data_IF_212832634941
#
_entry.id   IF_212832634941
#
_cell.length_a   1.000
_cell.length_b   1.000
_cell.length_c   1.000
_cell.angle_alpha   90.00
_cell.angle_beta   90.00
_cell.angle_gamma   90.00
#
_symmetry.space_group_name_H-M   'P 1'
#
loop_
_entity.id
_entity.type
_entity.pdbx_description
1 polymer ?
#
# COMPACT_ATOMS: atom_id res chain seq x y z
N UNK A 1 9.05 -26.83 15.82
CA UNK A 1 9.01 -25.47 15.61
C UNK A 1 9.88 -24.90 15.14
N UNK A 2 10.12 -24.64 14.76
CA UNK A 2 10.41 -23.59 15.09
C UNK A 2 10.07 -22.27 14.68
N UNK A 3 10.27 -21.96 14.81
CA UNK A 3 9.38 -20.81 14.44
C UNK A 3 10.39 -19.71 14.59
N UNK A 4 10.73 -19.44 12.91
CA UNK A 4 11.12 -18.20 12.53
C UNK A 4 10.50 -17.20 12.84
N UNK A 5 10.85 -16.47 13.75
CA UNK A 5 10.40 -14.85 13.59
C UNK A 5 10.74 -14.00 12.58
N UNK A 6 9.82 -14.00 11.87
CA UNK A 6 9.44 -13.19 10.31
C UNK A 6 9.35 -11.74 11.20
N UNK A 7 10.15 -10.90 11.06
CA UNK A 7 9.33 -9.20 11.49
C UNK A 7 8.52 -9.16 10.88
N UNK A 8 7.39 -8.81 10.98
CA UNK A 8 6.53 -8.24 10.59
C UNK A 8 6.09 -6.87 10.44
N UNK A 9 5.88 -6.71 9.27
CA UNK A 9 5.97 -4.86 8.25
C UNK A 9 5.42 -3.59 9.16
N UNK A 10 4.48 -4.45 10.23
CA UNK A 10 3.85 -3.29 11.01
C UNK A 10 5.74 -3.10 12.12
N UNK A 11 6.11 -4.39 12.49
CA UNK A 11 6.97 -4.08 13.62
C UNK A 11 8.69 -3.35 12.60
N UNK A 12 8.67 -3.21 11.41
CA UNK A 12 9.53 -2.81 10.39
C UNK A 12 9.46 -1.49 10.54
N UNK A 13 8.08 -1.03 10.33
CA UNK A 13 7.62 0.22 9.85
C UNK A 13 7.97 1.37 11.41
N UNK A 14 7.79 0.19 12.64
CA UNK A 14 7.91 1.28 13.78
C UNK A 14 9.23 1.24 13.98
N UNK A 15 9.97 0.81 13.49
CA UNK A 15 11.34 0.72 13.35
C UNK A 15 12.32 2.04 12.85
N UNK A 16 11.34 2.04 12.11
CA UNK A 16 11.64 3.33 10.72
C UNK A 16 11.29 4.58 11.38
N UNK A 17 10.11 5.06 12.19
CA UNK A 17 9.86 5.59 13.01
C UNK A 17 10.80 6.05 14.14
N UNK A 18 11.04 5.23 14.43
CA UNK A 18 11.91 5.42 15.70
C UNK A 18 13.37 6.16 15.08
N UNK A 19 13.84 5.32 14.02
CA UNK A 19 14.90 5.83 13.09
C UNK A 19 14.72 7.16 12.60
N UNK A 20 13.66 7.43 11.94
CA UNK A 20 13.47 8.83 11.65
C UNK A 20 13.09 10.17 12.73
N UNK A 21 12.56 9.36 13.88
CA UNK A 21 13.06 10.70 14.84
C UNK A 21 14.19 11.31 15.46
N UNK A 22 15.52 9.87 15.00
CA UNK A 22 16.76 10.30 15.47
C UNK A 22 17.46 11.27 14.20
N UNK A 23 16.96 10.98 13.18
CA UNK A 23 17.23 11.72 11.91
C UNK A 23 16.87 13.12 11.75
N UNK A 24 15.82 13.37 12.57
CA UNK A 24 15.13 14.07 12.63
C UNK A 24 14.76 14.48 11.13
N UNK A 25 13.69 13.22 10.59
CA UNK A 25 13.20 13.24 9.37
C UNK A 25 11.91 13.59 9.87
N UNK A 26 11.22 14.59 9.91
CA UNK A 26 10.20 15.04 10.39
C UNK A 26 9.09 14.48 9.36
N UNK A 27 8.76 14.75 8.18
CA UNK A 27 7.92 13.99 7.09
C UNK A 27 7.99 13.20 7.42
N UNK A 28 9.14 11.86 7.16
CA UNK A 28 9.17 10.38 7.37
C UNK A 28 8.26 9.92 8.60
N UNK A 29 8.68 10.39 9.64
CA UNK A 29 8.03 10.40 11.36
C UNK A 29 6.55 10.53 10.77
N UNK A 30 6.03 11.87 10.60
CA UNK A 30 4.47 11.89 10.49
C UNK A 30 4.09 10.87 9.69
N UNK A 31 4.57 10.52 8.73
CA UNK A 31 3.71 9.11 7.88
C UNK A 31 3.93 7.97 8.28
N UNK A 32 4.60 7.49 9.36
CA UNK A 32 5.11 6.27 9.48
C UNK A 32 3.86 6.25 10.91
N UNK A 33 3.83 7.78 11.28
CA UNK A 33 2.43 7.90 12.20
C UNK A 33 1.12 7.46 12.02
N UNK A 34 0.63 8.09 11.21
CA UNK A 34 -0.73 8.11 10.19
C UNK A 34 -0.38 6.00 10.11
N UNK A 35 0.60 5.90 9.57
CA UNK A 35 0.23 4.25 9.08
C UNK A 35 0.23 3.60 10.36
N UNK A 36 1.21 3.86 11.64
CA UNK A 36 0.88 2.84 12.36
C UNK A 36 -0.44 3.27 13.24
N UNK A 37 -0.91 4.40 13.45
CA UNK A 37 -2.18 4.60 13.80
C UNK A 37 -3.63 4.22 12.85
N UNK A 38 -3.10 4.08 11.51
CA UNK A 38 -4.10 3.34 10.95
C UNK A 38 -4.14 1.56 11.48
N UNK A 39 -3.30 1.23 11.56
CA UNK A 39 -2.71 0.02 11.96
C UNK A 39 -3.29 -0.46 13.75
N UNK A 40 -3.55 0.73 14.44
CA UNK A 40 -4.13 0.18 15.76
C UNK A 40 -5.57 -0.01 15.27
N UNK A 41 -6.20 1.17 14.60
CA UNK A 41 -7.40 1.25 14.77
C UNK A 41 -8.13 -0.21 13.88
N UNK A 42 -7.06 -0.85 12.98
CA UNK A 42 -7.35 -1.54 12.09
C UNK A 42 -7.34 -3.27 13.12
N UNK A 43 -6.34 -3.06 14.21
CA UNK A 43 -6.10 -4.01 15.26
C UNK A 43 -6.92 -4.01 16.36
N UNK A 44 -7.94 -3.34 16.63
CA UNK A 44 -9.16 -2.90 17.50
C UNK A 44 -9.78 -3.86 16.38
N UNK A 45 -10.35 -3.44 15.36
CA UNK A 45 -11.52 -4.28 15.01
C UNK A 45 -11.19 -5.58 14.37
N UNK A 46 -10.19 -6.06 14.05
CA UNK A 46 -9.67 -7.53 13.66
C UNK A 46 -9.93 -8.10 15.28
N UNK A 47 -9.27 -7.60 16.87
CA UNK A 47 -9.47 -8.13 17.95
C UNK A 47 -11.07 -8.99 18.28
N UNK A 48 -12.35 -7.82 17.84
CA UNK A 48 -12.97 -7.87 18.00
C UNK A 48 -13.86 -9.09 17.13
N UNK A 49 -12.91 -9.23 15.99
CA UNK A 49 -13.51 -10.23 15.14
C UNK A 49 -12.81 -12.27 15.68
N UNK A 50 -11.84 -11.87 16.86
CA UNK A 50 -10.86 -12.83 17.18
C UNK A 50 -9.51 -12.76 15.91
N UNK A 51 -9.37 -12.16 15.79
CA UNK A 51 -8.50 -11.90 13.92
C UNK A 51 -7.26 -10.84 14.43
N UNK A 52 -6.50 -11.49 13.66
CA UNK A 52 -4.94 -10.25 13.84
C UNK A 52 -4.59 -9.59 12.45
N UNK A 53 -4.04 -8.44 12.38
CA UNK A 53 -3.50 -7.93 11.38
C UNK A 53 -2.51 -8.55 10.55
N UNK A 54 -2.86 -8.54 9.78
CA UNK A 54 -1.93 -9.40 8.76
C UNK A 54 -0.74 -8.50 7.46
N UNK A 55 0.71 -8.71 7.44
CA UNK A 55 1.40 -8.64 6.43
C UNK A 55 0.49 -7.94 5.16
N UNK A 56 -0.77 -8.80 4.66
CA UNK A 56 -1.68 -8.04 3.43
C UNK A 56 -2.12 -6.88 3.77
N UNK A 57 -2.58 -7.17 5.76
CA UNK A 57 -3.32 -6.31 5.66
C UNK A 57 -2.53 -4.40 5.78
N UNK A 58 -1.17 -4.67 6.40
CA UNK A 58 -0.53 -3.71 5.95
C UNK A 58 -0.06 -3.24 4.94
N UNK A 59 0.19 -4.00 4.09
CA UNK A 59 0.22 -3.64 2.33
C UNK A 59 -1.16 -2.61 1.91
N UNK A 60 -2.40 -3.20 2.09
CA UNK A 60 -3.55 -2.56 2.03
C UNK A 60 -3.42 -1.30 2.82
N UNK A 61 -2.84 -0.60 3.88
CA UNK A 61 -3.10 0.33 4.69
C UNK A 61 -2.31 1.39 3.79
N UNK A 62 -0.76 0.83 3.13
CA UNK A 62 0.00 1.76 2.70
C UNK A 62 -0.14 1.97 1.67
N UNK A 63 -1.13 1.35 0.66
CA UNK A 63 -1.21 1.28 -0.72
C UNK A 63 -2.50 2.88 -0.35
N UNK A 64 -3.08 2.35 0.52
CA UNK A 64 -4.49 3.21 0.69
C UNK A 64 -4.00 5.51 1.31
N UNK A 65 -3.12 4.99 2.33
CA UNK A 65 -2.10 6.22 2.71
C UNK A 65 -0.99 6.92 1.06
N UNK A 66 -0.78 6.11 0.58
CA UNK A 66 0.02 6.30 -0.73
C UNK A 66 -1.03 7.26 -1.57
N UNK A 67 -1.94 6.72 -1.64
CA UNK A 67 -3.38 7.27 -2.71
C UNK A 67 -3.96 8.66 -2.09
N UNK A 68 -3.85 8.49 -0.58
CA UNK A 68 -4.09 9.43 0.48
C UNK A 68 -2.80 10.91 -0.42
N UNK A 69 -1.85 10.39 -0.21
CA UNK A 69 -0.55 11.66 -0.49
C UNK A 69 -0.82 12.19 -1.76
N UNK A 70 -1.11 10.78 -2.82
CA UNK A 70 -0.80 11.65 -4.34
C UNK A 70 -2.18 12.81 -4.61
N UNK A 71 -3.12 12.06 -3.70
CA UNK A 71 -4.72 13.44 -3.81
C UNK A 71 -4.21 14.97 -3.38
N UNK A 72 -3.58 14.47 -2.19
CA UNK A 72 -2.87 15.72 -1.07
C UNK A 72 -2.07 16.69 -1.92
N UNK A 73 -0.87 16.14 -2.43
CA UNK A 73 -0.18 16.30 -3.13
C UNK A 73 -0.31 17.11 -4.64
N UNK A 74 -1.49 16.73 -5.28
CA UNK A 74 -2.07 17.32 -6.15
C UNK A 74 -2.37 18.72 -6.08
N UNK A 75 -3.19 18.78 -4.64
CA UNK A 75 -3.59 19.58 -4.34
C UNK A 75 -2.66 20.18 -4.04
N UNK A 76 -1.43 20.83 -3.54
CA UNK A 76 -0.10 21.20 -2.96
C UNK A 76 0.75 21.71 -4.69
N UNK A 77 0.37 20.72 -5.71
CA UNK A 77 1.18 21.41 -6.87
C UNK A 77 0.48 22.63 -7.48
N UNK A 78 -1.06 22.44 -7.77
CA UNK A 78 -2.45 23.52 -7.71
C UNK A 78 -1.80 25.04 -7.34
N UNK A 79 -1.75 24.82 -6.10
CA UNK A 79 -1.30 26.02 -5.12
C UNK A 79 0.16 26.40 -5.45
N UNK A 80 0.48 26.08 -5.80
CA UNK A 80 2.45 26.25 -5.94
C UNK A 80 3.22 26.07 -5.02
N UNK A 81 2.62 24.81 -3.67
CA UNK A 81 3.50 25.04 -2.32
C UNK A 81 4.75 23.73 -2.46
N UNK A 82 5.51 24.31 -3.20
CA UNK A 82 6.49 23.55 -3.57
C UNK A 82 7.26 22.34 -2.65
N UNK A 83 7.42 22.96 -1.17
CA UNK A 83 8.11 22.41 0.11
C UNK A 83 6.85 21.27 0.56
N UNK A 84 5.63 21.60 0.22
CA UNK A 84 4.85 20.58 0.64
C UNK A 84 4.85 19.69 -0.49
N UNK A 85 5.19 19.95 -1.36
CA UNK A 85 4.84 18.69 -2.88
C UNK A 85 6.88 18.09 -1.97
N UNK A 86 7.26 18.41 -2.10
CA UNK A 86 9.01 17.52 -1.37
C UNK A 86 8.81 16.77 -0.56
N UNK A 87 7.76 17.09 0.75
CA UNK A 87 7.87 16.64 1.62
C UNK A 87 6.55 15.47 1.60
N UNK A 88 5.88 15.75 0.90
CA UNK A 88 4.70 14.89 0.07
C UNK A 88 5.74 13.37 -0.41
N UNK A 89 6.24 13.85 -1.20
CA UNK A 89 7.13 12.93 -2.41
C UNK A 89 7.82 12.04 -1.26
N UNK A 90 8.55 13.08 -0.19
CA UNK A 90 9.32 11.83 0.44
C UNK A 90 8.65 10.83 1.40
N UNK A 91 7.56 11.01 1.78
CA UNK A 91 6.69 10.05 2.26
C UNK A 91 6.65 9.05 1.44
N UNK A 92 6.27 9.55 -0.02
CA UNK A 92 5.70 8.40 -0.63
C UNK A 92 6.64 7.56 -1.17
N UNK A 93 8.41 8.24 -1.00
CA UNK A 93 9.47 7.15 -1.51
C UNK A 93 9.55 6.21 -0.12
N UNK A 94 9.27 6.85 1.13
CA UNK A 94 9.81 5.89 2.21
C UNK A 94 8.24 4.64 2.36
N UNK A 95 7.33 5.00 2.66
CA UNK A 95 6.63 4.15 2.47
C UNK A 95 6.30 2.80 1.08
N UNK A 96 6.66 3.56 -0.07
CA UNK A 96 6.92 2.28 -1.44
C UNK A 96 7.90 1.59 -0.92
N UNK A 97 9.26 1.13 -0.08
CA UNK A 97 10.09 0.58 0.06
C UNK A 97 9.60 -0.62 1.38
N UNK A 98 8.07 -0.61 1.09
CA UNK A 98 7.65 -2.04 2.15
C UNK A 98 6.63 -2.07 1.35
N UNK A 99 6.29 -2.03 0.36
CA UNK A 99 5.29 -2.62 -0.49
C UNK A 99 6.15 -3.96 -1.33
N UNK A 100 6.00 -4.89 -1.52
CA UNK A 100 5.55 -6.09 -2.59
C UNK A 100 6.05 -5.22 -3.97
N UNK A 101 6.80 -6.04 -4.76
CA UNK A 101 6.99 -5.33 -6.17
C UNK A 101 5.77 -5.69 -6.74
N UNK A 102 4.93 -4.36 -7.00
CA UNK A 102 4.28 -4.67 -7.21
C UNK A 102 3.90 -5.02 -8.84
N UNK A 103 2.75 -5.58 -9.03
CA UNK A 103 2.51 -5.85 -10.96
C UNK A 103 2.15 -4.66 -11.63
N UNK A 104 3.07 -4.96 -12.99
CA UNK A 104 2.69 -3.94 -14.10
C UNK A 104 1.58 -3.40 -14.89
N UNK A 105 1.60 -2.60 -15.33
CA UNK A 105 0.57 -2.64 -16.25
C UNK A 105 0.48 -3.81 -17.45
N UNK A 106 1.74 -3.71 -17.82
CA UNK A 106 2.03 -4.41 -18.69
C UNK A 106 2.15 -6.45 -18.44
N UNK A 107 2.02 -6.62 -17.10
CA UNK A 107 2.25 -7.78 -16.01
C UNK A 107 0.76 -7.67 -16.14
N UNK A 108 -0.10 -7.26 -15.91
CA UNK A 108 -1.57 -7.46 -15.28
C UNK A 108 -2.10 -8.03 -17.07
N UNK A 109 -1.96 -7.29 -17.85
CA UNK A 109 -2.79 -7.76 -18.99
C UNK A 109 -2.15 -8.94 -19.52
N UNK A 110 -0.70 -9.28 -19.88
CA UNK A 110 0.09 -10.43 -19.74
C UNK A 110 -0.79 -11.44 -18.80
N UNK A 111 -1.24 -11.27 -17.46
CA UNK A 111 -1.88 -12.14 -17.06
C UNK A 111 -3.50 -12.37 -17.20
N UNK A 112 -4.01 -11.37 -17.56
CA UNK A 112 -5.72 -11.17 -17.78
C UNK A 112 -5.37 -12.26 -19.47
N UNK A 113 -4.53 -11.98 -19.90
CA UNK A 113 -4.43 -12.71 -21.55
C UNK A 113 -4.81 -14.46 -21.51
N UNK A 114 -4.19 -14.82 -20.80
CA UNK A 114 -3.95 -16.29 -20.10
C UNK A 114 -5.16 -16.75 -19.51
N UNK A 115 -6.31 -15.60 -19.25
CA UNK A 115 -7.68 -16.23 -18.42
C UNK A 115 -8.20 -16.75 -20.00
N UNK A 116 -8.82 -18.20 -19.61
CA UNK A 116 -10.40 -18.37 -20.51
C UNK A 116 -11.16 -17.42 -20.61
N UNK A 117 -11.72 -17.19 -19.74
CA UNK A 117 -12.86 -15.97 -19.46
C UNK A 117 -11.72 -14.48 -18.75
N UNK A 118 -12.49 -13.64 -20.00
CA UNK A 118 -11.90 -12.25 -19.84
C UNK A 118 -12.77 -11.21 -19.09
N UNK A 119 -13.92 -11.79 -18.51
CA UNK A 119 -15.08 -11.02 -18.30
C UNK A 119 -14.86 -10.22 -17.05
N UNK A 120 -15.02 -9.30 -16.50
CA UNK A 120 -14.38 -8.27 -15.72
C UNK A 120 -14.48 -9.15 -14.26
N UNK A 121 -15.67 -9.88 -13.56
CA UNK A 121 -16.09 -10.44 -12.50
C UNK A 121 -14.91 -11.75 -12.37
N UNK A 122 -14.83 -12.34 -13.33
CA UNK A 122 -13.71 -13.66 -13.40
C UNK A 122 -12.12 -12.57 -13.31
N UNK A 123 -11.94 -11.42 -13.78
CA UNK A 123 -10.13 -10.85 -13.89
C UNK A 123 -9.85 -10.38 -12.58
N UNK A 124 -11.33 -9.78 -11.94
CA UNK A 124 -11.47 -9.23 -10.21
C UNK A 124 -11.02 -10.38 -9.56
N UNK A 125 -11.80 -11.28 -9.80
CA UNK A 125 -11.55 -12.37 -8.48
C UNK A 125 -10.46 -13.23 -8.73
N UNK A 126 -9.58 -13.15 -10.39
CA UNK A 126 -8.19 -14.10 -10.49
C UNK A 126 -7.37 -13.09 -9.51
N UNK A 127 -7.21 -11.67 -9.97
CA UNK A 127 -6.02 -11.47 -9.29
C UNK A 127 -6.27 -11.07 -7.37
N UNK A 128 -7.69 -10.70 -7.10
CA UNK A 128 -8.02 -11.07 -5.57
C UNK A 128 -7.14 -12.22 -4.86
N UNK A 129 -7.70 -13.17 -5.47
CA UNK A 129 -7.19 -14.42 -5.06
C UNK A 129 -5.49 -14.74 -5.54
N UNK A 130 -4.86 -14.69 -6.32
CA UNK A 130 -3.53 -15.22 -6.87
C UNK A 130 -2.84 -14.05 -6.29
N UNK A 131 -2.97 -12.54 -6.57
CA UNK A 131 -2.34 -11.05 -6.28
C UNK A 131 -2.76 -10.70 -5.89
N UNK A 132 -3.43 -11.40 -4.38
CA UNK A 132 -3.70 -10.40 -3.35
C UNK A 132 -2.16 -9.37 -2.59
N UNK A 133 -2.54 -7.93 -2.55
CA UNK A 133 -1.19 -7.49 -1.89
C UNK A 133 -0.19 -7.15 -2.90
N UNK A 134 -0.02 -7.69 -4.05
CA UNK A 134 0.94 -7.54 -5.29
C UNK A 134 -0.08 -6.26 -6.50
N UNK A 135 -0.95 -5.81 -6.56
CA UNK A 135 -1.61 -5.55 -7.45
C UNK A 135 -2.41 -4.58 -6.92
N UNK A 136 -2.81 -3.40 -7.76
CA UNK A 136 -3.60 -2.60 -7.53
C UNK A 136 -5.12 -2.98 -7.89
N UNK A 137 -5.67 -3.06 -7.50
CA UNK A 137 -6.91 -3.52 -7.86
C UNK A 137 -7.78 -2.60 -9.21
N UNK A 138 -7.86 -1.32 -8.82
CA UNK A 138 -8.59 -0.05 -8.89
C UNK A 138 -7.36 0.10 -10.61
N UNK A 139 -6.64 -0.16 -10.53
CA UNK A 139 -5.63 -0.25 -12.31
C UNK A 139 -5.66 -1.60 -12.46
N UNK A 140 -6.26 -2.74 -12.02
CA UNK A 140 -6.99 -4.08 -12.67
C UNK A 140 -7.85 -3.85 -13.41
N UNK A 141 -8.88 -3.29 -12.71
CA UNK A 141 -10.11 -2.78 -13.22
C UNK A 141 -10.05 -1.86 -13.96
N UNK A 142 -9.39 -0.71 -14.03
CA UNK A 142 -9.43 -0.23 -15.31
C UNK A 142 -8.84 -0.87 -17.02
N UNK A 143 -7.95 -1.52 -16.22
CA UNK A 143 -7.52 -2.34 -17.60
C UNK A 143 -8.36 -3.30 -17.78
N UNK A 144 -8.96 -3.92 -17.59
CA UNK A 144 -10.40 -4.87 -17.82
C UNK A 144 -11.11 -4.40 -18.45
N UNK A 145 -11.60 -2.91 -18.26
CA UNK A 145 -12.49 -2.21 -19.19
C UNK A 145 -12.63 -1.87 -20.21
N UNK A 146 -10.65 -1.87 -20.55
CA UNK A 146 -10.49 -1.24 -21.45
C UNK A 146 -10.03 -2.70 -22.60
N UNK A 147 -10.03 -3.43 -22.01
CA UNK A 147 -10.06 -4.53 -22.98
C UNK A 147 -11.22 -5.05 -23.55
N UNK A 148 -12.55 -4.92 -22.69
CA UNK A 148 -13.57 -5.39 -23.05
C UNK A 148 -14.41 -4.38 -23.82
#
# INVERSE_FOLDING_TARGET
MLSEVIPMLIDEIKKAKMTAMKEKDNAARAIYDIVVNKYLLLSISKREEGKEVTDTDMVQIIVKTLKELADEKDGYVKTGRTESVEAISHQEDVLKKYLPTMLSEAEIRAEIQKLPDQSLPTIMKHFKVNFQGKVDMALVSKIAKSIS
#
